data_IF_544584447165
#
_entry.id   IF_544584447165
#
_cell.length_a   1.000
_cell.length_b   1.000
_cell.length_c   1.000
_cell.angle_alpha   90.00
_cell.angle_beta   90.00
_cell.angle_gamma   90.00
#
_symmetry.space_group_name_H-M   'P 1'
#
loop_
_entity.id
_entity.type
_entity.pdbx_description
1 polymer ?
#
# COMPACT_ATOMS: atom_id res chain seq x y z
N UNK A 1 -1.34 -0.36 20.45
CA UNK A 1 -2.61 -0.01 20.27
C UNK A 1 -3.23 -1.34 19.91
N UNK A 2 -4.93 -1.35 20.36
CA UNK A 2 -5.57 -2.30 19.70
C UNK A 2 -6.47 -2.35 19.31
N UNK A 3 -7.68 -2.82 18.62
CA UNK A 3 -8.50 -2.52 18.19
C UNK A 3 -9.62 -1.65 18.34
N UNK A 4 -9.94 -2.06 19.75
CA UNK A 4 -10.52 -1.38 20.75
C UNK A 4 -10.16 0.06 21.18
N UNK A 5 -8.91 0.88 21.15
CA UNK A 5 -8.19 1.43 21.08
C UNK A 5 -8.66 2.64 19.72
N UNK A 6 -8.86 1.71 18.73
CA UNK A 6 -8.90 2.48 17.23
C UNK A 6 -10.34 2.97 17.44
N UNK A 7 -11.37 1.99 18.04
CA UNK A 7 -12.80 2.65 18.08
C UNK A 7 -13.30 3.68 18.90
N UNK A 8 -12.25 4.18 19.76
CA UNK A 8 -12.27 5.57 20.77
C UNK A 8 -11.73 6.59 19.92
N UNK A 9 -11.13 6.38 19.03
CA UNK A 9 -10.77 7.70 18.25
C UNK A 9 -11.49 7.32 16.90
N UNK A 10 -11.95 6.59 16.29
CA UNK A 10 -13.45 7.18 15.55
C UNK A 10 -14.56 7.61 16.15
N UNK A 11 -14.64 7.02 17.21
CA UNK A 11 -15.96 7.88 17.88
C UNK A 11 -15.45 9.29 18.20
N UNK A 12 -14.42 9.94 18.14
CA UNK A 12 -14.30 11.03 18.92
C UNK A 12 -14.08 11.91 17.53
N UNK A 13 -13.21 11.10 16.26
CA UNK A 13 -13.23 11.52 15.58
C UNK A 13 -15.09 12.21 14.46
N UNK A 14 -15.65 11.12 14.72
CA UNK A 14 -16.87 10.78 13.84
C UNK A 14 -17.70 11.71 15.16
N UNK A 15 -17.75 12.09 15.82
CA UNK A 15 -19.04 12.56 16.82
C UNK A 15 -20.01 13.62 16.08
N UNK A 16 -19.56 14.29 15.51
CA UNK A 16 -20.61 15.05 15.30
C UNK A 16 -21.06 15.02 13.72
N UNK A 17 -20.32 13.86 13.08
CA UNK A 17 -20.91 13.32 11.87
C UNK A 17 -21.38 11.90 11.16
N UNK A 18 -22.72 11.99 12.10
CA UNK A 18 -23.51 11.37 11.94
C UNK A 18 -23.47 10.05 9.99
N UNK A 19 -23.53 10.70 9.21
CA UNK A 19 -22.99 10.30 7.79
C UNK A 19 -21.57 9.45 7.75
N UNK A 20 -20.59 9.63 8.74
CA UNK A 20 -19.66 8.67 8.42
C UNK A 20 -20.17 7.23 9.08
N UNK A 21 -21.78 6.84 9.55
CA UNK A 21 -22.22 5.63 10.12
C UNK A 21 -22.82 5.02 9.38
N UNK A 22 -23.30 5.96 7.88
CA UNK A 22 -24.40 5.30 6.93
C UNK A 22 -23.20 4.18 6.05
N UNK A 23 -24.03 3.74 5.34
CA UNK A 23 -23.51 2.71 4.24
C UNK A 23 -22.67 4.42 2.94
N UNK A 24 -21.37 3.40 2.57
CA UNK A 24 -20.36 3.84 2.27
C UNK A 24 -19.46 5.47 3.14
N UNK A 25 -19.98 5.74 4.50
CA UNK A 25 -19.35 6.21 5.23
C UNK A 25 -18.41 5.61 5.73
N UNK A 26 -17.04 6.05 6.51
CA UNK A 26 -15.76 6.22 6.78
C UNK A 26 -15.83 5.04 8.04
N UNK A 27 -16.84 4.69 8.93
CA UNK A 27 -16.97 4.09 9.92
C UNK A 27 -17.23 3.11 9.69
N UNK A 28 -18.48 2.75 8.63
CA UNK A 28 -18.89 1.58 7.93
C UNK A 28 -17.61 1.13 7.12
N UNK A 29 -17.24 1.56 6.13
CA UNK A 29 -16.03 1.22 5.27
C UNK A 29 -14.79 0.23 6.20
N UNK A 30 -14.41 1.32 7.58
CA UNK A 30 -13.42 0.61 8.90
C UNK A 30 -14.05 -0.25 9.51
N UNK A 31 -15.14 -1.03 9.48
CA UNK A 31 -15.92 -2.23 10.47
C UNK A 31 -16.62 -3.19 9.14
N UNK A 32 -16.13 -2.82 8.03
CA UNK A 32 -15.92 -4.05 6.93
C UNK A 32 -14.74 -4.84 7.43
N UNK A 33 -13.79 -3.83 6.76
CA UNK A 33 -12.08 -4.41 7.42
C UNK A 33 -12.13 -5.03 8.63
N UNK A 34 -12.34 -4.33 9.39
CA UNK A 34 -12.60 -4.98 10.89
C UNK A 34 -12.95 -6.46 10.74
N UNK A 35 -14.46 -6.38 9.97
CA UNK A 35 -14.50 -7.83 10.01
C UNK A 35 -13.78 -8.42 9.29
N UNK A 36 -13.34 -8.34 7.72
CA UNK A 36 -12.59 -8.74 6.65
C UNK A 36 -11.35 -9.35 7.78
N UNK A 37 -11.10 -8.60 8.59
CA UNK A 37 -9.13 -9.14 9.32
C UNK A 37 -10.15 -10.13 10.46
N UNK A 38 -11.13 -10.52 10.76
CA UNK A 38 -11.52 -11.68 11.97
C UNK A 38 -12.11 -12.63 10.93
N UNK A 39 -12.42 -12.74 9.71
CA UNK A 39 -12.85 -13.43 8.99
C UNK A 39 -11.60 -14.71 7.98
N UNK A 40 -10.32 -13.66 7.90
CA UNK A 40 -8.87 -13.93 7.80
C UNK A 40 -8.25 -14.54 8.63
N UNK A 41 -8.11 -14.41 9.64
CA UNK A 41 -7.75 -15.25 11.15
C UNK A 41 -8.76 -15.95 10.72
N UNK A 42 -10.03 -16.18 10.97
CA UNK A 42 -10.65 -17.95 11.40
C UNK A 42 -10.59 -18.93 9.96
N UNK A 43 -10.46 -18.52 8.83
CA UNK A 43 -9.87 -19.47 7.89
C UNK A 43 -8.55 -19.02 7.68
N UNK A 44 -7.72 -19.13 8.23
CA UNK A 44 -6.39 -19.21 7.85
C UNK A 44 -5.80 -18.67 7.07
N UNK A 45 -5.91 -17.71 6.34
CA UNK A 45 -5.52 -16.87 5.34
C UNK A 45 -5.05 -15.37 5.71
N UNK A 46 -4.24 -15.13 6.74
CA UNK A 46 -3.61 -14.52 7.16
C UNK A 46 -2.37 -14.66 8.22
N UNK A 47 -1.02 -14.64 7.48
CA UNK A 47 0.18 -15.16 8.43
C UNK A 47 0.82 -14.34 9.15
N UNK A 48 -0.19 -13.03 9.74
CA UNK A 48 0.39 -11.98 10.67
C UNK A 48 1.48 -12.28 11.38
N UNK A 49 0.91 -13.10 12.23
CA UNK A 49 1.78 -14.11 13.61
C UNK A 49 3.02 -14.22 13.63
N UNK A 50 3.30 -15.08 12.64
CA UNK A 50 4.76 -15.59 11.85
C UNK A 50 5.64 -14.38 11.55
N UNK A 51 4.70 -13.45 11.48
CA UNK A 51 5.81 -12.20 11.35
C UNK A 51 5.98 -11.05 12.72
N UNK A 52 4.75 -11.29 13.54
CA UNK A 52 4.91 -11.14 14.62
C UNK A 52 4.35 -9.42 14.79
N UNK A 53 3.17 -9.58 13.84
CA UNK A 53 2.54 -8.41 13.59
C UNK A 53 1.59 -8.31 14.67
N UNK A 54 1.07 -7.54 14.85
CA UNK A 54 -0.25 -6.81 16.06
C UNK A 54 -1.44 -7.11 14.98
N UNK A 55 -2.49 -7.06 15.82
CA UNK A 55 -4.19 -7.10 14.95
C UNK A 55 -4.25 -5.80 14.21
N UNK A 56 -3.53 -4.65 14.91
CA UNK A 56 -3.90 -3.33 13.95
C UNK A 56 -2.54 -3.02 12.91
N UNK A 57 -1.60 -3.22 12.75
CA UNK A 57 -0.51 -3.96 11.80
C UNK A 57 -1.44 -4.60 10.36
N UNK A 58 -1.95 -5.88 10.81
CA UNK A 58 -3.12 -6.31 9.76
C UNK A 58 -3.89 -5.89 9.82
N UNK A 59 -4.53 -5.14 10.32
CA UNK A 59 -5.50 -4.59 9.80
C UNK A 59 -4.96 -3.52 8.85
N UNK A 60 -4.42 -2.88 9.03
CA UNK A 60 -3.16 -1.79 8.75
C UNK A 60 -3.27 -2.41 6.88
N UNK A 61 -2.19 -3.75 6.62
CA UNK A 61 -2.30 -4.31 5.51
C UNK A 61 -3.43 -4.55 5.08
N UNK A 62 -4.85 -5.11 5.25
CA UNK A 62 -5.62 -5.43 4.69
C UNK A 62 -6.55 -4.02 4.56
N UNK A 63 -6.38 -3.08 5.19
CA UNK A 63 -7.01 -1.92 4.36
C UNK A 63 -6.48 -1.15 3.25
N UNK A 64 -5.08 -1.35 3.26
CA UNK A 64 -4.06 -0.99 2.07
C UNK A 64 -4.29 -2.47 0.64
N UNK A 65 -5.05 -3.06 1.16
CA UNK A 65 -4.69 -4.18 -0.50
C UNK A 65 -6.30 -4.24 -0.78
N UNK A 66 -6.99 -3.75 0.37
CA UNK A 66 -8.51 -3.44 -0.18
C UNK A 66 -9.48 -2.28 -0.07
N UNK A 67 -10.69 -1.98 -0.44
CA UNK A 67 -10.83 -0.71 -0.58
C UNK A 67 -10.93 0.37 0.26
N UNK A 68 -10.41 0.32 1.32
CA UNK A 68 -9.80 0.98 2.22
C UNK A 68 -9.03 1.83 2.40
N UNK A 69 -7.50 0.98 0.85
CA UNK A 69 -6.64 2.06 1.09
C UNK A 69 -6.56 3.83 0.95
N UNK A 70 -7.38 3.73 -0.27
CA UNK A 70 -7.03 5.50 -0.85
C UNK A 70 -7.63 6.66 0.23
N UNK A 71 -8.86 5.83 1.26
CA UNK A 71 -9.55 6.64 1.96
C UNK A 71 -8.73 6.81 3.70
N UNK A 72 -8.17 5.98 3.75
CA UNK A 72 -7.82 5.96 4.90
C UNK A 72 -6.05 5.78 4.80
N UNK A 73 -5.47 5.55 3.96
CA UNK A 73 -4.09 5.34 3.84
C UNK A 73 -3.42 6.50 2.93
N UNK A 74 -3.51 6.34 1.16
CA UNK A 74 -3.36 6.82 0.36
C UNK A 74 -3.75 8.46 -0.09
N UNK A 75 -4.80 8.43 0.48
CA UNK A 75 -5.19 10.39 0.14
C UNK A 75 -4.61 11.28 0.88
N UNK A 76 -5.02 10.61 2.28
CA UNK A 76 -4.34 11.57 3.44
C UNK A 76 -2.72 11.83 3.47
N UNK A 77 -2.08 10.86 2.51
CA UNK A 77 -0.16 11.19 2.61
C UNK A 77 -0.36 12.40 1.80
N UNK A 78 -1.14 12.62 0.42
CA UNK A 78 -1.39 13.42 -0.67
C UNK A 78 -1.99 14.71 0.04
N UNK A 79 -2.84 14.36 0.56
CA UNK A 79 -3.79 15.30 0.78
C UNK A 79 -4.07 16.22 2.33
N UNK A 80 -3.20 16.93 2.97
CA UNK A 80 -3.45 17.21 4.41
C UNK A 80 -4.52 17.50 4.97
N UNK A 81 -5.46 17.75 4.31
CA UNK A 81 -7.09 17.90 4.75
C UNK A 81 -7.54 17.00 5.32
N UNK A 82 -7.35 15.43 4.83
CA UNK A 82 -7.94 14.27 5.57
C UNK A 82 -7.06 13.72 6.22
N UNK A 83 -5.78 14.27 6.41
CA UNK A 83 -5.16 13.85 7.44
C UNK A 83 -5.89 13.78 8.86
N UNK A 84 -6.17 13.37 9.59
CA UNK A 84 -6.60 12.81 11.44
C UNK A 84 -5.89 12.00 12.07
N UNK A 85 -6.53 11.63 13.07
CA UNK A 85 -5.92 10.65 14.50
C UNK A 85 -6.20 9.13 13.75
N UNK A 86 -7.05 8.97 13.20
CA UNK A 86 -7.57 7.77 12.86
C UNK A 86 -6.54 6.81 11.25
N UNK A 87 -6.22 7.91 10.69
CA UNK A 87 -5.53 8.09 9.60
C UNK A 87 -3.88 7.92 9.77
N UNK A 88 -3.68 8.82 10.77
CA UNK A 88 -1.86 9.03 10.94
C UNK A 88 -2.08 7.30 12.13
N UNK A 89 -2.95 6.53 12.69
CA UNK A 89 -2.34 6.09 13.41
C UNK A 89 -2.48 4.88 12.27
N UNK A 90 -3.17 4.68 11.38
CA UNK A 90 -3.25 3.62 10.59
C UNK A 90 -2.04 3.45 9.46
N UNK A 91 -1.84 4.52 9.14
CA UNK A 91 -0.19 5.00 8.52
C UNK A 91 0.60 4.54 9.30
N UNK A 92 0.92 4.95 10.43
CA UNK A 92 1.82 4.45 11.53
C UNK A 92 2.30 3.29 11.82
N UNK A 93 0.71 2.35 11.92
CA UNK A 93 0.97 0.84 12.26
C UNK A 93 1.72 0.29 10.45
N UNK A 94 0.72 0.77 9.36
CA UNK A 94 1.47 0.08 8.19
C UNK A 94 3.04 0.67 8.02
N UNK A 95 3.86 1.31 8.47
CA UNK A 95 4.91 1.63 8.44
C UNK A 95 5.94 0.95 8.89
N UNK A 96 5.28 0.32 10.59
CA UNK A 96 5.89 -0.42 11.17
C UNK A 96 5.44 -2.45 10.55
N UNK A 97 4.44 -2.26 10.22
CA UNK A 97 4.12 -3.50 9.67
C UNK A 97 4.75 -4.30 8.60
N UNK A 98 5.18 -3.04 7.28
CA UNK A 98 5.86 -3.02 6.38
C UNK A 98 7.43 -3.78 6.92
N UNK A 99 8.13 -2.97 7.53
CA UNK A 99 9.11 -3.41 8.28
C UNK A 99 9.73 -4.66 8.92
N UNK A 100 8.92 -5.28 9.29
CA UNK A 100 8.24 -6.65 9.54
C UNK A 100 7.95 -8.17 8.90
N UNK A 101 7.76 -7.76 7.44
CA UNK A 101 7.54 -8.44 5.96
C UNK A 101 9.10 -8.45 6.12
N UNK A 102 9.31 -9.61 4.68
CA UNK A 102 10.38 -10.14 4.12
C UNK A 102 10.59 -9.02 3.12
N UNK A 103 11.92 -8.57 3.00
CA UNK A 103 12.48 -8.18 1.97
C UNK A 103 12.53 -8.59 0.65
N UNK A 104 11.89 -7.37 -0.24
CA UNK A 104 11.65 -8.11 -1.51
C UNK A 104 12.94 -8.77 -1.97
N UNK A 105 13.29 -9.75 -2.67
CA UNK A 105 13.92 -10.77 -3.21
C UNK A 105 13.74 -10.29 -4.77
N UNK A 106 12.81 -10.19 -5.41
CA UNK A 106 12.53 -9.98 -7.15
C UNK A 106 12.99 -9.06 -7.70
N UNK A 107 13.71 -9.58 -8.37
CA UNK A 107 14.91 -8.21 -9.45
C UNK A 107 13.78 -6.95 -10.63
N UNK A 108 12.75 -7.23 -10.57
CA UNK A 108 12.00 -6.26 -11.40
C UNK A 108 10.19 -6.75 -10.29
N UNK A 109 9.96 -5.17 -10.69
CA UNK A 109 8.33 -5.18 -10.24
C UNK A 109 7.80 -4.33 -11.00
N UNK A 110 6.60 -4.92 -10.95
CA UNK A 110 5.53 -3.67 -12.32
C UNK A 110 4.42 -3.52 -11.20
N UNK A 111 3.73 -2.49 -11.52
CA UNK A 111 2.64 -1.41 -11.52
C UNK A 111 1.72 -1.27 -12.55
N UNK A 112 0.57 -0.55 -12.48
CA UNK A 112 -0.09 0.48 -13.58
C UNK A 112 -0.87 1.04 -12.73
N UNK A 113 -0.91 2.69 -13.21
CA UNK A 113 -1.50 3.61 -12.86
C UNK A 113 -1.17 3.98 -11.41
N UNK A 114 -0.41 3.18 -10.88
CA UNK A 114 -0.07 3.04 -9.05
C UNK A 114 0.29 4.73 -8.66
N UNK A 115 1.66 4.93 -9.51
CA UNK A 115 1.40 6.35 -9.34
C UNK A 115 1.44 7.76 -10.37
N UNK A 116 0.18 8.38 -10.09
CA UNK A 116 0.30 8.78 -11.63
C UNK A 116 0.97 10.40 -11.68
N UNK A 117 1.83 10.35 -12.40
CA UNK A 117 3.16 11.18 -12.64
C UNK A 117 2.95 11.81 -14.00
N UNK A 118 2.64 13.37 -14.67
CA UNK A 118 2.86 13.95 -15.52
C UNK A 118 3.75 14.20 -16.16
N UNK A 119 4.34 14.06 -17.57
CA UNK A 119 5.83 14.64 -18.14
C UNK A 119 7.07 14.04 -18.00
N UNK A 120 7.21 13.00 -17.36
CA UNK A 120 8.55 11.89 -17.15
C UNK A 120 9.47 12.05 -18.37
N UNK A 121 10.30 11.88 -17.49
CA UNK A 121 11.38 12.28 -18.40
C UNK A 121 12.70 11.17 -18.10
N UNK A 122 13.75 10.70 -18.49
CA UNK A 122 14.49 9.90 -18.78
C UNK A 122 16.11 11.00 -17.98
N UNK A 123 16.26 10.04 -16.44
CA UNK A 123 17.31 10.84 -16.08
C UNK A 123 16.39 11.72 -14.61
N UNK A 124 15.27 11.90 -14.82
CA UNK A 124 13.93 12.49 -13.60
C UNK A 124 14.01 11.63 -12.34
N UNK A 125 14.41 11.93 -11.08
CA UNK A 125 14.34 11.88 -10.07
C UNK A 125 13.04 12.49 -9.46
N UNK A 126 12.42 10.89 -8.90
CA UNK A 126 11.16 11.58 -8.22
C UNK A 126 11.25 10.82 -6.58
N UNK A 127 10.10 11.19 -5.78
CA UNK A 127 9.88 10.82 -4.44
C UNK A 127 8.50 10.29 -4.45
N UNK A 128 8.24 8.74 -4.02
CA UNK A 128 6.45 9.06 -3.63
C UNK A 128 6.35 8.78 -2.43
N UNK A 129 5.57 9.83 -2.11
CA UNK A 129 4.93 10.06 -0.83
C UNK A 129 3.90 9.29 -0.26
N UNK A 130 3.56 8.85 -0.94
CA UNK A 130 2.87 7.14 -0.39
C UNK A 130 3.71 6.02 -0.20
N UNK A 131 2.55 5.45 -0.29
CA UNK A 131 3.24 3.73 -0.39
C UNK A 131 3.61 3.76 -1.82
N UNK A 132 4.05 2.87 -2.62
CA UNK A 132 4.09 2.53 -3.82
C UNK A 132 3.67 0.93 -4.12
N UNK A 133 2.64 0.92 -4.40
CA UNK A 133 2.15 -1.03 -4.16
C UNK A 133 2.40 -1.22 -5.94
N UNK A 134 2.84 -2.38 -5.94
CA UNK A 134 3.23 -2.90 -6.95
C UNK A 134 3.31 -4.26 -7.07
N UNK A 135 3.71 -5.49 -7.97
CA UNK A 135 3.33 -6.89 -7.42
C UNK A 135 4.77 -7.31 -8.86
N UNK A 136 4.72 -8.49 -8.32
CA UNK A 136 5.88 -9.50 -9.42
C UNK A 136 5.19 -9.85 -10.60
N UNK A 137 3.69 -9.80 -10.38
CA UNK A 137 3.46 -10.15 -11.71
C UNK A 137 2.98 -9.18 -12.67
N UNK A 138 3.04 -9.26 -14.01
CA UNK A 138 3.04 -8.17 -15.16
C UNK A 138 1.55 -8.31 -15.47
N UNK A 139 0.47 -7.29 -15.03
CA UNK A 139 -0.68 -7.31 -14.99
C UNK A 139 -0.94 -6.51 -16.29
N UNK A 140 -1.90 -7.22 -17.39
CA UNK A 140 -2.52 -6.16 -18.60
C UNK A 140 -3.44 -5.82 -18.12
N UNK A 141 -3.17 -4.64 -17.65
CA UNK A 141 -4.66 -3.52 -17.10
C UNK A 141 -4.35 -2.28 -16.93
N UNK A 142 -3.18 -1.29 -17.43
CA UNK A 142 -2.78 -0.38 -17.51
C UNK A 142 -3.48 0.48 -18.32
N UNK A 143 -4.50 1.40 -18.21
CA UNK A 143 -4.91 2.61 -18.44
C UNK A 143 -4.04 4.04 -19.75
N UNK A 144 -2.81 4.28 -18.51
CA UNK A 144 -1.95 5.47 -18.81
C UNK A 144 -0.54 5.33 -18.74
N UNK A 145 -0.28 4.54 -17.36
CA UNK A 145 1.01 4.31 -17.11
C UNK A 145 1.42 2.53 -16.67
N UNK A 146 2.12 1.60 -17.32
CA UNK A 146 2.97 0.76 -16.73
C UNK A 146 4.27 1.05 -16.14
N UNK A 147 4.64 1.21 -14.95
CA UNK A 147 5.37 1.22 -14.57
C UNK A 147 6.46 -0.58 -14.34
N UNK A 148 7.47 -0.35 -14.32
CA UNK A 148 8.98 -1.02 -14.81
C UNK A 148 9.82 -1.22 -13.63
N UNK A 149 9.86 -1.27 -12.55
CA UNK A 149 10.94 -0.99 -11.31
C UNK A 149 11.65 -1.67 -11.36
N UNK A 150 12.91 -1.42 -11.27
CA UNK A 150 14.60 -1.88 -10.45
C UNK A 150 14.36 -1.78 -9.07
N UNK A 151 13.51 -2.67 -8.45
CA UNK A 151 14.10 -2.36 -6.49
C UNK A 151 15.96 -2.40 -6.66
N UNK A 152 16.24 -1.95 -5.89
CA UNK A 152 17.65 -2.13 -5.18
C UNK A 152 17.58 -4.02 -4.32
N UNK A 153 19.08 -4.36 -4.68
CA UNK A 153 19.08 -5.53 -3.85
C UNK A 153 18.67 -6.28 -2.28
N UNK A 154 18.32 -6.95 -2.49
CA UNK A 154 17.68 -7.73 -1.01
C UNK A 154 18.83 -7.14 0.38
N UNK A 155 18.49 -6.35 1.10
CA UNK A 155 18.73 -5.57 2.17
C UNK A 155 18.89 -4.17 2.10
N UNK A 156 19.12 -3.72 0.54
CA UNK A 156 18.92 -2.52 0.53
C UNK A 156 17.70 -1.99 -0.39
N UNK A 157 17.01 -2.54 -0.83
CA UNK A 157 15.74 -1.90 -1.16
C UNK A 157 14.90 -1.11 0.19
N UNK A 158 13.94 -0.96 -0.11
CA UNK A 158 12.57 -0.72 0.78
C UNK A 158 11.36 -1.22 0.25
N UNK A 159 11.18 -2.32 -0.36
CA UNK A 159 10.43 -2.78 -1.09
C UNK A 159 9.99 -4.41 -0.07
N UNK A 160 8.75 -4.37 0.32
CA UNK A 160 8.66 -5.50 1.22
C UNK A 160 7.34 -6.79 0.63
N UNK A 161 7.63 -7.63 0.49
CA UNK A 161 6.79 -9.04 0.12
C UNK A 161 5.10 -8.90 0.98
N UNK A 162 4.74 -7.93 1.05
CA UNK A 162 3.43 -7.95 2.01
C UNK A 162 2.63 -9.44 1.22
N UNK A 163 2.51 -9.78 0.28
CA UNK A 163 1.53 -10.68 -0.01
C UNK A 163 2.15 -12.22 0.75
N UNK A 164 3.04 -12.48 1.38
CA UNK A 164 3.57 -13.49 1.86
C UNK A 164 2.72 -13.35 3.50
N UNK A 165 2.24 -12.50 3.99
CA UNK A 165 1.59 -11.92 5.10
C UNK A 165 0.06 -12.11 4.74
N UNK A 166 -0.13 -11.79 3.44
CA UNK A 166 -2.16 -12.00 2.91
C UNK A 166 -1.89 -11.50 1.64
N UNK A 167 -2.44 -12.11 0.60
CA UNK A 167 -2.37 -12.20 -0.43
C UNK A 167 -4.04 -12.14 -1.05
N UNK A 168 -4.34 -11.17 -1.11
CA UNK A 168 -5.28 -10.63 -1.78
C UNK A 168 -5.82 -11.43 -3.04
N UNK A 169 -6.82 -12.34 -3.31
CA UNK A 169 -7.06 -12.76 -4.63
C UNK A 169 -6.59 -14.14 -4.26
N UNK A 170 -6.10 -14.93 -3.34
CA UNK A 170 -5.56 -16.23 -3.66
C UNK A 170 -6.01 -17.21 -3.78
N UNK A 171 -7.30 -17.12 -3.49
CA UNK A 171 -8.56 -18.10 -4.09
C UNK A 171 -9.46 -17.62 -5.37
N UNK A 172 -8.98 -16.36 -5.88
CA UNK A 172 -9.15 -16.49 -7.38
C UNK A 172 -8.48 -16.73 -8.32
N UNK A 173 -8.42 -16.53 -9.90
CA UNK A 173 -7.58 -17.01 -10.52
C UNK A 173 -6.32 -15.22 -10.50
N UNK A 174 -7.02 -15.04 -9.87
CA UNK A 174 -5.21 -13.69 -9.91
C UNK A 174 -5.49 -13.38 -8.77
N UNK A 175 -4.31 -14.24 -8.19
CA UNK A 175 -3.38 -13.47 -6.94
C UNK A 175 -2.63 -12.48 -7.51
N UNK A 176 -2.57 -11.33 -5.95
CA UNK A 176 -1.93 -9.99 -6.33
C UNK A 176 -0.42 -10.22 -6.57
N UNK A 177 -0.13 -10.79 -5.23
CA UNK A 177 1.42 -10.80 -5.24
C UNK A 177 1.80 -9.63 -4.84
N UNK A 178 0.97 -8.47 -4.44
CA UNK A 178 1.49 -7.34 -4.09
C UNK A 178 2.88 -7.05 -3.04
N UNK A 179 3.50 -5.88 -3.92
CA UNK A 179 4.90 -6.02 -3.00
C UNK A 179 4.84 -4.44 -2.75
N UNK A 180 5.10 -3.55 -1.37
CA UNK A 180 4.96 -2.66 -1.33
C UNK A 180 6.18 -2.05 -1.04
N UNK A 181 6.73 -0.51 -1.64
CA UNK A 181 7.63 0.13 -1.05
C UNK A 181 7.09 1.16 -0.40
N UNK A 182 8.05 1.44 0.81
CA UNK A 182 7.69 2.52 1.97
C UNK A 182 8.12 3.66 1.43
N UNK A 183 6.77 4.38 1.68
CA UNK A 183 6.55 5.75 1.67
C UNK A 183 8.20 6.97 1.75
N UNK A 184 7.90 7.55 0.50
CA UNK A 184 9.49 8.61 0.83
C UNK A 184 10.34 8.07 0.13
N UNK A 185 9.93 6.72 -0.37
CA UNK A 185 11.34 6.24 -1.44
C UNK A 185 11.39 6.72 -2.95
N UNK A 186 12.69 6.80 -3.30
CA UNK A 186 13.09 7.77 -4.57
C UNK A 186 13.50 6.54 -5.08
N UNK A 187 13.04 7.37 -6.70
CA UNK A 187 13.22 6.31 -8.18
C UNK A 187 13.29 7.62 -8.88
N UNK A 188 14.92 6.71 -9.97
CA UNK A 188 15.32 7.08 -11.30
C UNK A 188 14.62 6.78 -12.48
N UNK A 189 14.08 7.69 -13.23
CA UNK A 189 13.30 7.13 -14.77
C UNK A 189 14.78 6.71 -15.39
N UNK A 190 14.57 5.78 -15.95
CA UNK A 190 16.05 4.83 -16.79
C UNK A 190 15.67 4.66 -18.06
N UNK A 191 14.51 4.69 -18.50
CA UNK A 191 13.98 4.78 -19.82
C UNK A 191 12.40 4.58 -19.78
N UNK A 192 11.87 5.24 -21.11
CA UNK A 192 10.56 5.46 -21.54
C UNK A 192 10.14 4.87 -22.88
N UNK A 193 9.38 4.38 -23.06
CA UNK A 193 8.93 3.67 -24.41
C UNK A 193 7.02 4.32 -24.41
N UNK A 194 6.95 5.42 -25.05
CA UNK A 194 5.66 5.61 -25.76
C UNK A 194 4.78 4.64 -26.76
N UNK A 195 4.05 4.35 -26.02
CA UNK A 195 3.00 2.87 -26.35
C UNK A 195 1.85 4.00 -27.40
N UNK A 196 0.56 3.16 -27.49
CA UNK A 196 -0.54 4.04 -27.84
C UNK A 196 -1.49 4.36 -27.21
N UNK A 197 -1.48 3.15 -26.20
CA UNK A 197 -2.57 3.18 -25.01
C UNK A 197 -1.99 3.48 -24.14
N UNK A 198 -1.31 2.83 -23.69
CA UNK A 198 -0.44 3.62 -22.40
C UNK A 198 1.11 3.77 -22.58
N UNK A 199 1.95 4.25 -21.77
CA UNK A 199 3.68 4.51 -22.04
C UNK A 199 3.71 3.63 -20.66
N UNK A 200 4.82 3.07 -21.12
CA UNK A 200 5.87 2.26 -20.56
C UNK A 200 7.20 2.95 -19.61
N UNK A 201 7.09 3.27 -18.42
CA UNK A 201 8.04 3.71 -17.90
C UNK A 201 9.21 2.88 -17.01
N UNK A 202 10.24 2.64 -17.71
CA UNK A 202 11.39 2.02 -16.29
C UNK A 202 11.85 2.88 -15.46
N UNK A 203 12.03 2.55 -14.32
CA UNK A 203 12.58 3.00 -13.12
C UNK A 203 13.72 2.02 -12.42
N UNK A 204 13.87 3.01 -11.54
CA UNK A 204 15.17 2.25 -10.59
C UNK A 204 15.05 2.89 -9.21
N UNK A 205 15.16 2.18 -8.54
CA UNK A 205 15.18 2.69 -6.63
C UNK A 205 16.74 2.67 -6.13
N UNK A 206 16.67 4.49 -5.68
CA UNK A 206 17.37 4.93 -5.07
C UNK A 206 17.91 4.86 -3.84
N UNK A 207 18.93 4.50 -3.43
CA UNK A 207 19.37 4.33 -1.65
C UNK A 207 18.93 5.47 -1.19
N UNK A 208 18.83 5.40 0.11
CA UNK A 208 18.49 6.41 0.81
C UNK A 208 19.62 7.11 1.28
N UNK A 209 19.72 8.49 0.89
CA UNK A 209 21.09 9.20 1.50
C UNK A 209 21.43 9.29 2.74
N UNK A 210 22.21 8.35 3.41
CA UNK A 210 23.28 8.19 4.81
C UNK A 210 23.02 9.81 4.76
N UNK A 211 22.39 10.33 5.69
CA UNK A 211 22.40 11.97 6.59
C UNK A 211 23.71 11.70 7.93
#
# INVERSE_FOLDING_TARGET
MNIEDLQLIVETIYQHNPSAYKRGGDVELLNSHIKAIQHLKEVNKIHYKEYNLTDLEALSIVILEGFGSSRFIQEPLYNRRKLNALTEVLIQNLDSALRKAPKNTHPVLYANDGFMRGNNRIGDIFTVNGFFTTSIDDFDNAHSIKWIIEPLPEGQTKAYEIYKIYNHGEDCPYPEYQVEFERGTKFEITDIKKGKEYNVVHIKELPSQTI
#
